data_IF_690939790216
#
_entry.id   IF_690939790216
#
_cell.length_a   1.000
_cell.length_b   1.000
_cell.length_c   1.000
_cell.angle_alpha   90.00
_cell.angle_beta   90.00
_cell.angle_gamma   90.00
#
_symmetry.space_group_name_H-M   'P 1'
#
loop_
_entity.id
_entity.type
_entity.pdbx_description
1 polymer ?
#
# COMPACT_ATOMS: atom_id res chain seq x y z
N UNK A 1 4.01 4.59 -17.81
CA UNK A 1 2.65 4.72 -17.16
C UNK A 1 1.37 4.03 -17.90
N UNK A 2 0.33 3.29 -17.83
CA UNK A 2 -0.41 2.70 -18.27
C UNK A 2 -1.60 4.00 -19.26
N UNK A 3 -1.05 5.15 -19.00
CA UNK A 3 -2.19 6.02 -19.51
C UNK A 3 -2.69 6.22 -20.97
N UNK A 4 -2.03 5.51 -21.63
CA UNK A 4 -2.03 5.18 -22.97
C UNK A 4 -3.22 4.30 -23.71
N UNK A 5 -3.38 3.13 -21.98
CA UNK A 5 -4.60 2.00 -22.40
C UNK A 5 -5.85 2.33 -21.74
N UNK A 6 -6.18 3.63 -20.95
CA UNK A 6 -7.26 3.83 -20.19
C UNK A 6 -8.47 3.71 -21.38
N UNK A 7 -8.05 4.91 -22.37
CA UNK A 7 -9.32 4.64 -23.18
C UNK A 7 -9.32 4.01 -23.87
N UNK A 8 -8.67 3.35 -24.32
CA UNK A 8 -9.11 1.92 -25.48
C UNK A 8 -9.99 1.07 -24.59
N UNK A 9 -9.40 0.43 -22.93
CA UNK A 9 -10.02 -0.41 -22.15
C UNK A 9 -11.36 -0.33 -22.05
N UNK A 10 -11.80 1.18 -21.47
CA UNK A 10 -12.85 1.95 -20.85
C UNK A 10 -14.05 2.07 -22.47
N UNK A 11 -13.65 1.43 -23.38
CA UNK A 11 -14.55 1.50 -24.79
C UNK A 11 -14.63 -0.15 -25.31
N UNK A 12 -13.60 -1.00 -24.83
CA UNK A 12 -13.80 -2.11 -24.93
C UNK A 12 -14.83 -2.99 -23.68
N UNK A 13 -14.50 -2.16 -22.52
CA UNK A 13 -15.81 -2.44 -21.37
C UNK A 13 -17.23 -1.84 -22.11
N UNK A 14 -17.37 -1.05 -22.80
CA UNK A 14 -18.65 -0.17 -23.30
C UNK A 14 -18.95 -1.60 -24.52
N UNK A 15 -18.06 -1.69 -25.28
CA UNK A 15 -18.54 -2.78 -26.32
C UNK A 15 -19.16 -3.76 -26.26
N UNK A 16 -18.26 -4.29 -24.97
CA UNK A 16 -18.28 -5.77 -24.60
C UNK A 16 -19.85 -6.17 -23.73
N UNK A 17 -20.25 -4.94 -23.45
CA UNK A 17 -21.78 -4.79 -22.63
C UNK A 17 -21.66 -4.85 -21.23
N UNK A 18 -20.19 -4.81 -20.65
CA UNK A 18 -19.91 -4.68 -19.37
C UNK A 18 -19.85 -3.60 -18.25
N UNK A 19 -19.87 -2.13 -19.17
CA UNK A 19 -20.07 -1.40 -18.47
C UNK A 19 -20.96 -0.16 -19.13
N UNK A 20 -21.57 0.11 -18.33
CA UNK A 20 -22.75 1.48 -18.45
C UNK A 20 -22.67 2.29 -17.55
N UNK A 21 -23.38 3.72 -18.12
CA UNK A 21 -23.62 4.86 -17.95
C UNK A 21 -24.35 4.77 -16.80
N UNK A 22 -24.40 5.27 -15.40
CA UNK A 22 -25.24 5.91 -14.66
C UNK A 22 -24.72 6.85 -13.88
N UNK A 23 -25.37 7.55 -13.40
CA UNK A 23 -25.63 9.36 -13.06
C UNK A 23 -23.90 10.26 -13.88
N UNK A 24 -24.40 9.49 -15.40
CA UNK A 24 -22.97 10.41 -16.16
C UNK A 24 -21.78 9.71 -15.69
N UNK A 25 -21.27 8.81 -15.39
CA UNK A 25 -20.09 8.04 -15.32
C UNK A 25 -20.10 6.93 -15.88
N UNK A 26 -19.06 6.36 -16.04
CA UNK A 26 -19.03 4.98 -16.81
C UNK A 26 -18.90 3.52 -16.05
N UNK A 27 -19.61 3.09 -15.33
CA UNK A 27 -19.47 1.83 -14.18
C UNK A 27 -19.24 0.69 -14.66
N UNK A 28 -19.14 -0.40 -13.70
CA UNK A 28 -19.30 -1.98 -14.29
C UNK A 28 -19.83 -1.97 -12.69
N UNK A 29 -20.86 -3.09 -12.74
CA UNK A 29 -21.34 -3.53 -11.41
C UNK A 29 -20.73 -5.30 -11.09
N UNK A 30 -20.13 -4.44 -9.83
CA UNK A 30 -19.58 -5.59 -9.15
C UNK A 30 -19.95 -6.28 -8.29
N UNK A 31 -21.30 -6.36 -8.00
CA UNK A 31 -22.10 -7.27 -7.10
C UNK A 31 -21.84 -8.27 -7.29
N UNK A 32 -22.02 -9.61 -6.37
CA UNK A 32 -22.49 -10.76 -6.43
C UNK A 32 -23.49 -11.37 -5.62
N UNK A 33 -24.26 -12.53 -5.82
CA UNK A 33 -25.55 -12.65 -5.04
C UNK A 33 -24.69 -13.57 -3.99
N UNK A 34 -23.42 -13.67 -3.42
CA UNK A 34 -23.19 -13.86 -2.32
C UNK A 34 -22.80 -12.74 -1.33
N UNK A 35 -23.21 -11.94 -1.92
CA UNK A 35 -22.36 -10.20 -0.97
C UNK A 35 -23.51 -9.86 0.20
N UNK A 36 -22.92 -10.10 1.36
CA UNK A 36 -23.60 -9.70 2.95
C UNK A 36 -23.54 -8.20 2.66
N UNK A 37 -22.99 -7.32 2.23
CA UNK A 37 -22.86 -6.16 2.41
C UNK A 37 -22.47 -5.65 1.00
N UNK A 38 -23.43 -4.28 0.72
CA UNK A 38 -23.54 -3.34 -0.49
C UNK A 38 -22.02 -3.45 -0.74
N UNK A 39 -21.75 -3.68 -2.05
CA UNK A 39 -20.69 -3.22 -3.40
C UNK A 39 -20.93 -2.40 -4.03
N UNK A 40 -20.63 -1.28 -4.21
CA UNK A 40 -20.72 0.04 -5.07
C UNK A 40 -20.72 -0.72 -6.51
N UNK A 41 -21.08 -0.16 -7.89
CA UNK A 41 -19.95 -0.24 -8.77
C UNK A 41 -18.76 0.42 -8.88
N UNK A 42 -17.55 -0.47 -9.49
CA UNK A 42 -16.34 0.11 -10.23
C UNK A 42 -16.86 0.87 -11.18
N UNK A 43 -16.55 2.11 -10.85
CA UNK A 43 -16.57 3.51 -11.54
C UNK A 43 -15.47 3.60 -12.41
N UNK A 44 -15.32 3.30 -13.75
CA UNK A 44 -14.54 3.18 -15.00
C UNK A 44 -13.96 5.05 -15.65
N UNK A 45 -15.04 5.68 -15.42
CA UNK A 45 -14.79 6.82 -15.98
C UNK A 45 -15.79 7.81 -15.17
N UNK A 46 -15.38 9.00 -14.45
CA UNK A 46 -16.13 9.85 -14.28
C UNK A 46 -17.47 10.55 -14.95
N UNK A 47 -17.98 11.78 -14.76
CA UNK A 47 -19.19 12.75 -15.53
C UNK A 47 -18.32 13.80 -16.47
N UNK A 48 -16.73 13.92 -16.01
CA UNK A 48 -16.28 14.36 -16.99
C UNK A 48 -15.41 13.46 -18.09
N UNK A 49 -15.39 12.61 -17.79
CA UNK A 49 -14.21 11.54 -18.18
C UNK A 49 -13.42 11.50 -17.71
N UNK A 50 -12.89 11.93 -17.06
CA UNK A 50 -11.82 11.88 -16.48
C UNK A 50 -11.60 10.20 -15.66
N UNK A 51 -10.14 9.31 -16.02
CA UNK A 51 -9.86 8.37 -14.93
C UNK A 51 -9.56 8.71 -14.02
N UNK A 52 -10.01 7.36 -13.12
CA UNK A 52 -9.35 7.45 -11.52
C UNK A 52 -8.81 6.29 -10.94
N UNK A 53 -8.06 6.17 -9.52
CA UNK A 53 -7.17 5.21 -9.41
C UNK A 53 -7.79 3.63 -9.44
N UNK A 54 -9.32 3.36 -9.75
CA UNK A 54 -9.45 2.45 -10.49
C UNK A 54 -9.08 1.77 -11.73
N UNK A 55 -9.59 2.79 -12.77
CA UNK A 55 -9.23 2.63 -14.12
C UNK A 55 -7.43 2.73 -13.85
N UNK A 56 -6.95 3.40 -13.35
CA UNK A 56 -5.30 2.59 -13.58
C UNK A 56 -5.10 1.95 -12.89
N UNK A 57 -5.40 1.09 -12.31
CA UNK A 57 -5.14 0.29 -11.07
C UNK A 57 -5.84 -1.38 -11.86
N UNK A 58 -6.62 -1.06 -13.39
CA UNK A 58 -7.08 -2.17 -13.96
C UNK A 58 -6.28 -1.74 -15.33
N UNK A 59 -5.98 -0.84 -15.49
CA UNK A 59 -4.86 -1.18 -16.89
C UNK A 59 -4.19 -1.79 -16.30
N UNK A 60 -3.21 -1.33 -15.30
CA UNK A 60 -1.89 -2.03 -14.66
C UNK A 60 -2.23 -3.39 -14.76
N UNK A 61 -3.27 -3.79 -14.26
CA UNK A 61 -3.59 -5.81 -14.26
C UNK A 61 -3.56 -6.05 -15.49
N UNK A 62 -4.42 -5.19 -16.85
CA UNK A 62 -4.32 -5.77 -17.87
C UNK A 62 -2.71 -5.69 -18.43
N UNK A 63 -2.28 -4.36 -18.22
CA UNK A 63 -0.45 -4.23 -18.93
C UNK A 63 0.32 -5.58 -18.45
N UNK A 64 0.17 -5.92 -16.84
CA UNK A 64 0.99 -6.90 -16.23
C UNK A 64 0.42 -8.65 -16.52
N UNK A 65 -0.80 -8.66 -17.05
CA UNK A 65 -0.89 -10.06 -17.67
C UNK A 65 -0.24 -9.92 -19.25
N UNK A 66 -1.02 -9.21 -19.77
CA UNK A 66 -0.01 -8.97 -21.16
C UNK A 66 1.40 -9.28 -21.51
N UNK A 67 1.91 -8.51 -20.50
CA UNK A 67 3.68 -8.33 -19.81
C UNK A 67 4.24 -9.61 -19.84
N UNK A 68 3.64 -10.46 -18.74
CA UNK A 68 4.58 -11.23 -17.83
C UNK A 68 3.69 -12.82 -17.21
N UNK A 69 1.85 -12.38 -18.09
CA UNK A 69 1.60 -13.46 -17.41
C UNK A 69 1.59 -14.64 -16.51
N UNK A 70 0.90 -13.73 -15.21
CA UNK A 70 1.61 -13.96 -13.79
C UNK A 70 0.72 -14.77 -13.26
N UNK A 71 1.15 -15.88 -12.38
CA UNK A 71 0.26 -16.72 -11.52
C UNK A 71 -0.42 -15.96 -10.52
N UNK A 72 0.23 -14.91 -9.67
CA UNK A 72 -0.22 -14.42 -8.91
C UNK A 72 0.18 -12.57 -8.80
N UNK A 73 -0.75 -11.51 -8.33
CA UNK A 73 -0.54 -10.43 -8.33
C UNK A 73 -1.04 -9.85 -7.23
N UNK A 74 0.52 -9.88 -6.33
CA UNK A 74 0.12 -9.04 -5.04
C UNK A 74 0.03 -7.56 -5.23
N UNK A 75 -0.99 -6.85 -4.41
CA UNK A 75 -1.23 -5.32 -4.28
C UNK A 75 -1.11 -5.26 -2.74
N UNK A 76 -0.10 -4.38 -2.19
CA UNK A 76 0.43 -4.65 -0.84
C UNK A 76 -0.02 -2.85 -0.90
N UNK A 77 -0.90 -2.90 0.26
CA UNK A 77 -1.72 -1.78 0.34
C UNK A 77 -2.08 -1.55 2.19
N UNK A 78 -2.70 0.02 2.49
CA UNK A 78 -3.26 -0.06 3.60
C UNK A 78 -4.58 -0.71 3.57
N UNK A 79 -4.97 -1.10 4.90
CA UNK A 79 -6.20 -1.94 4.94
C UNK A 79 -7.43 -1.25 4.29
N UNK A 80 -7.12 0.03 4.40
CA UNK A 80 -8.50 1.05 4.20
C UNK A 80 -8.65 0.94 2.64
N UNK A 81 -7.79 0.27 2.16
CA UNK A 81 -8.12 0.58 0.72
C UNK A 81 -8.77 -1.07 0.31
N UNK A 82 -9.22 -1.75 1.17
CA UNK A 82 -9.75 -3.57 1.23
C UNK A 82 -10.96 -2.94 -0.05
N UNK A 83 -11.87 -2.60 0.05
CA UNK A 83 -13.01 -2.05 -0.52
C UNK A 83 -12.68 -1.67 -2.04
N UNK A 84 -12.14 -0.71 -2.26
CA UNK A 84 -10.79 -0.58 -3.89
C UNK A 84 -10.51 -1.56 -4.53
N UNK A 85 -9.94 -2.32 -3.79
CA UNK A 85 -9.25 -3.90 -4.30
C UNK A 85 -10.44 -4.60 -4.31
N UNK A 86 -11.38 -5.08 -3.99
CA UNK A 86 -12.79 -5.84 -4.03
C UNK A 86 -13.04 -5.51 -5.62
N UNK A 87 -13.14 -4.03 -5.39
CA UNK A 87 -13.88 -3.71 -6.86
C UNK A 87 -13.13 -3.91 -8.18
N UNK A 88 -11.85 -3.29 -8.15
CA UNK A 88 -11.04 -3.85 -9.13
C UNK A 88 -10.67 -5.02 -9.50
N UNK A 89 -10.61 -6.13 -8.32
CA UNK A 89 -10.53 -7.58 -8.82
C UNK A 89 -11.31 -8.02 -9.49
N UNK A 90 -12.69 -8.04 -8.89
CA UNK A 90 -13.70 -7.99 -9.41
C UNK A 90 -14.21 -7.86 -10.60
N UNK A 91 -14.00 -6.18 -11.00
CA UNK A 91 -14.06 -5.35 -12.03
C UNK A 91 -13.02 -6.46 -13.46
N UNK A 92 -12.04 -6.29 -13.09
CA UNK A 92 -10.99 -7.38 -13.66
C UNK A 92 -11.31 -8.47 -14.23
N UNK A 93 -12.03 -9.38 -13.04
CA UNK A 93 -12.51 -11.03 -13.64
C UNK A 93 -13.79 -10.41 -14.96
N UNK A 94 -14.87 -9.56 -14.29
CA UNK A 94 -16.20 -9.99 -15.20
C UNK A 94 -15.83 -9.06 -16.45
N UNK A 95 -15.06 -8.18 -16.83
CA UNK A 95 -14.23 -7.58 -18.32
C UNK A 95 -13.22 -8.45 -18.36
N UNK A 96 -12.76 -9.90 -18.40
CA UNK A 96 -12.12 -10.93 -18.96
C UNK A 96 -10.76 -10.08 -19.22
N UNK A 97 -10.28 -9.26 -18.47
CA UNK A 97 -8.81 -8.21 -18.09
C UNK A 97 -7.52 -9.16 -17.55
N UNK A 98 -8.07 -10.32 -16.84
CA UNK A 98 -7.51 -11.09 -16.17
C UNK A 98 -8.17 -12.45 -16.13
N UNK A 99 -7.80 -13.70 -16.71
CA UNK A 99 -7.98 -15.01 -16.73
C UNK A 99 -8.06 -15.93 -15.10
N UNK A 100 -8.88 -16.92 -14.99
CA UNK A 100 -9.25 -17.19 -13.66
C UNK A 100 -8.00 -17.93 -13.22
N UNK A 101 -6.65 -18.08 -14.06
CA UNK A 101 -5.32 -18.94 -13.45
C UNK A 101 -4.71 -17.69 -13.27
N UNK A 102 -4.93 -16.39 -13.00
CA UNK A 102 -3.75 -15.38 -12.56
C UNK A 102 -4.92 -15.16 -11.12
N UNK A 103 -4.04 -15.42 -9.53
CA UNK A 103 -4.62 -15.01 -8.77
C UNK A 103 -4.57 -13.20 -8.38
N UNK A 104 -5.71 -12.53 -7.98
CA UNK A 104 -5.25 -11.55 -7.14
C UNK A 104 -5.60 -11.60 -6.09
N UNK A 105 -4.15 -11.03 -5.42
CA UNK A 105 -4.46 -10.66 -3.44
C UNK A 105 -4.26 -8.95 -3.10
N UNK A 106 -4.81 -9.06 -2.58
CA UNK A 106 -4.84 -7.78 -2.07
C UNK A 106 -4.25 -8.13 -0.21
N UNK A 107 -3.04 -7.73 0.49
CA UNK A 107 -2.57 -7.56 1.44
C UNK A 107 -2.89 -5.82 2.13
N UNK A 108 -3.69 -6.01 2.84
CA UNK A 108 -3.50 -5.06 4.02
C UNK A 108 -3.04 -4.26 4.54
N UNK A 109 -2.13 -4.11 4.90
CA UNK A 109 -1.35 -3.51 6.04
C UNK A 109 -1.84 -2.31 7.19
N UNK A 110 -1.74 -2.09 8.53
CA UNK A 110 -2.18 -1.30 9.52
C UNK A 110 -1.55 0.03 9.30
N UNK A 111 -1.84 0.95 9.81
CA UNK A 111 -1.29 2.83 10.61
C UNK A 111 -0.27 2.48 11.29
N UNK A 112 1.07 3.34 10.76
CA UNK A 112 2.11 3.59 11.89
C UNK A 112 1.18 5.10 12.25
N UNK A 113 1.23 4.94 13.73
CA UNK A 113 0.63 6.24 14.03
C UNK A 113 2.28 6.81 15.04
N UNK A 114 1.96 7.68 15.68
CA UNK A 114 2.51 8.81 16.23
C UNK A 114 3.12 8.09 17.89
N UNK A 115 3.55 9.19 19.39
CA UNK A 115 3.24 8.50 20.56
C UNK A 115 2.04 8.90 20.77
N UNK A 116 1.10 10.11 20.53
CA UNK A 116 0.27 10.13 20.31
C UNK A 116 -1.00 9.08 20.47
N UNK A 117 -0.71 8.07 19.41
CA UNK A 117 -1.84 7.04 19.14
C UNK A 117 -2.82 7.41 17.77
N UNK A 118 -1.59 8.84 17.59
CA UNK A 118 -3.20 9.06 15.86
C UNK A 118 -2.17 9.10 14.81
N UNK A 119 -2.66 8.60 14.21
CA UNK A 119 -1.87 8.65 12.53
C UNK A 119 -1.39 9.53 12.13
N UNK A 120 -0.33 9.64 11.68
CA UNK A 120 0.95 11.00 10.97
C UNK A 120 0.13 11.49 9.90
N UNK A 121 -0.38 13.00 10.21
CA UNK A 121 -1.25 13.90 9.43
C UNK A 121 -0.24 14.47 8.16
N UNK A 122 -0.77 14.33 6.99
CA UNK A 122 0.38 14.61 5.95
C UNK A 122 -0.27 16.23 5.67
N UNK A 123 -1.40 16.96 6.21
CA UNK A 123 -1.35 18.14 5.83
C UNK A 123 -1.05 18.87 6.59
N UNK A 124 -0.38 18.72 8.10
CA UNK A 124 0.08 19.51 8.76
C UNK A 124 1.72 20.23 8.71
N UNK A 125 2.34 19.34 7.46
CA UNK A 125 3.53 19.15 7.47
C UNK A 125 4.58 18.07 8.24
N UNK A 126 3.61 17.49 9.29
CA UNK A 126 3.95 16.50 10.17
C UNK A 126 4.07 15.37 10.07
N UNK A 127 4.08 14.48 8.76
CA UNK A 127 4.35 13.31 8.52
C UNK A 127 5.92 12.91 8.69
N UNK A 128 6.46 12.13 9.62
CA UNK A 128 8.15 11.94 9.61
C UNK A 128 8.24 11.37 8.27
N UNK A 129 8.67 11.74 7.45
CA UNK A 129 9.46 10.95 6.86
C UNK A 129 10.57 10.00 6.69
N UNK A 130 10.47 8.63 6.06
CA UNK A 130 11.04 7.50 6.36
C UNK A 130 12.30 8.18 6.96
N UNK A 131 13.17 8.74 5.83
CA UNK A 131 14.56 9.47 6.05
C UNK A 131 15.07 10.05 7.58
N UNK A 132 13.92 10.74 7.72
CA UNK A 132 14.27 11.14 9.25
C UNK A 132 13.92 10.25 10.46
N UNK A 133 12.85 9.15 10.51
CA UNK A 133 13.15 8.26 10.96
C UNK A 133 14.09 7.46 11.29
N UNK A 134 14.49 7.10 10.30
CA UNK A 134 15.76 6.40 10.13
C UNK A 134 17.05 7.47 10.81
N UNK A 135 17.16 8.28 10.62
CA UNK A 135 18.11 8.96 10.82
C UNK A 135 17.84 9.18 12.59
N UNK A 136 16.73 9.59 12.98
CA UNK A 136 16.23 10.05 14.42
C UNK A 136 16.97 8.76 15.28
N UNK A 137 17.06 7.38 14.79
CA UNK A 137 16.66 6.02 15.30
C UNK A 137 18.45 5.96 15.17
N UNK A 138 19.08 5.88 14.21
CA UNK A 138 20.33 5.99 13.86
C UNK A 138 21.47 6.77 14.71
N UNK A 139 21.11 8.10 15.08
CA UNK A 139 21.31 9.03 16.17
C UNK A 139 21.62 8.45 17.65
N UNK A 140 20.16 7.71 18.20
CA UNK A 140 19.83 7.36 18.97
C UNK A 140 20.63 6.19 19.20
N UNK A 141 20.78 5.55 18.44
CA UNK A 141 21.81 4.24 18.60
C UNK A 141 22.99 4.48 18.46
N UNK A 142 24.02 5.49 17.66
CA UNK A 142 24.81 6.14 18.32
C UNK A 142 24.91 6.78 19.86
N UNK A 143 23.98 7.39 19.82
CA UNK A 143 24.26 8.03 21.17
C UNK A 143 24.42 6.63 22.47
N UNK A 144 23.80 5.98 22.38
CA UNK A 144 23.41 4.51 23.29
C UNK A 144 24.99 3.96 23.15
N UNK A 145 25.52 3.79 22.12
CA UNK A 145 27.04 2.86 21.70
C UNK A 145 27.69 3.89 22.46
N UNK A 146 28.02 4.92 22.54
CA UNK A 146 29.48 5.80 22.96
C UNK A 146 28.99 6.20 24.66
N UNK A 147 27.50 5.94 24.95
CA UNK A 147 27.54 5.91 26.03
C UNK A 147 28.46 4.41 26.61
N UNK A 148 27.97 3.14 26.40
CA UNK A 148 27.97 2.40 26.95
C UNK A 148 29.75 1.51 26.61
N UNK A 149 29.99 2.23 25.81
CA UNK A 149 31.43 1.76 25.16
C UNK A 149 32.55 3.10 24.83
N UNK A 150 33.28 3.92 25.70
CA UNK A 150 33.34 5.37 25.87
C UNK A 150 34.93 4.98 24.91
N UNK A 151 35.59 3.86 24.19
CA UNK A 151 36.79 3.46 23.94
C UNK A 151 36.54 3.43 22.80
N UNK A 152 35.36 3.24 22.21
CA UNK A 152 34.94 2.66 20.43
C UNK A 152 35.35 3.94 19.81
N UNK A 153 36.18 3.68 18.72
CA UNK A 153 36.22 4.88 17.51
C UNK A 153 34.96 5.15 17.29
N UNK A 154 34.94 6.80 16.67
CA UNK A 154 33.51 7.67 16.63
C UNK A 154 33.11 6.61 15.35
N UNK A 155 34.02 6.37 14.42
CA UNK A 155 33.27 5.75 13.04
C UNK A 155 33.01 4.37 13.33
N UNK A 156 33.68 3.61 13.59
CA UNK A 156 33.29 2.68 14.15
C UNK A 156 31.71 2.74 14.60
N UNK A 157 31.54 3.11 15.66
CA UNK A 157 30.37 3.21 16.18
C UNK A 157 29.28 4.06 15.56
N UNK A 158 29.57 4.66 14.60
CA UNK A 158 28.54 5.34 13.55
C UNK A 158 28.20 4.00 12.61
N UNK A 159 28.92 3.50 12.33
CA UNK A 159 28.37 2.11 11.12
C UNK A 159 27.60 1.07 11.93
N UNK A 160 27.99 1.06 13.52
CA UNK A 160 27.70 0.01 13.73
C UNK A 160 26.07 0.62 14.35
N UNK A 161 25.48 1.78 14.45
CA UNK A 161 24.72 2.42 14.74
C UNK A 161 23.57 2.32 13.42
N UNK A 162 24.06 2.77 12.33
CA UNK A 162 23.72 2.74 10.85
C UNK A 162 23.00 1.32 10.89
N UNK A 163 23.56 0.08 10.69
CA UNK A 163 23.51 -1.55 11.04
C UNK A 163 22.65 -1.62 11.98
N UNK A 164 22.49 -1.00 13.21
CA UNK A 164 21.84 -1.81 14.43
C UNK A 164 20.70 -0.93 14.09
N UNK A 165 20.39 0.09 14.06
CA UNK A 165 19.21 0.97 13.77
C UNK A 165 18.31 0.62 12.80
N UNK A 166 19.00 0.32 11.27
CA UNK A 166 18.20 -0.25 10.59
C UNK A 166 17.51 -1.08 10.41
N UNK A 167 18.44 -2.35 11.66
CA UNK A 167 17.91 -3.38 12.02
C UNK A 167 16.72 -3.34 12.90
N UNK A 168 16.80 -2.92 13.47
CA UNK A 168 15.68 -2.46 15.06
C UNK A 168 14.19 -1.88 14.18
N UNK A 169 14.52 -0.54 13.11
CA UNK A 169 13.12 -0.51 12.40
C UNK A 169 12.65 -1.60 11.58
N UNK A 170 13.42 -2.86 11.02
CA UNK A 170 13.13 -3.56 10.05
C UNK A 170 12.52 -4.49 11.24
N UNK A 171 12.74 -5.00 12.42
CA UNK A 171 12.39 -5.62 13.46
C UNK A 171 10.98 -5.67 14.47
N UNK A 172 11.19 -4.06 14.81
CA UNK A 172 10.10 -3.22 15.01
C UNK A 172 8.85 -3.54 14.22
N UNK A 173 8.84 -3.05 12.60
CA UNK A 173 7.76 -2.97 11.89
C UNK A 173 7.58 -4.59 11.55
N UNK A 174 8.42 -5.05 11.20
CA UNK A 174 7.53 -7.13 10.90
C UNK A 174 7.02 -7.77 12.08
N UNK A 175 7.65 -7.03 13.48
CA UNK A 175 7.10 -7.87 14.46
C UNK A 175 5.59 -7.51 15.04
N UNK A 176 4.84 -6.50 14.51
CA UNK A 176 3.79 -6.45 14.49
C UNK A 176 2.97 -7.12 13.58
N UNK A 177 2.09 -7.54 13.20
CA UNK A 177 0.71 -8.03 12.49
C UNK A 177 0.50 -7.29 11.22
N UNK A 178 1.14 -7.31 10.00
CA UNK A 178 0.38 -6.70 8.97
C UNK A 178 -0.77 -5.66 9.18
N UNK A 179 -1.45 -6.73 9.53
CA UNK A 179 -2.98 -5.46 9.58
C UNK A 179 -3.50 -4.94 10.41
N UNK A 180 -2.16 -4.62 11.75
CA UNK A 180 -2.71 -4.14 12.91
C UNK A 180 -2.11 -3.01 12.67
N UNK A 181 -2.88 -1.68 13.73
CA UNK A 181 -2.12 -0.29 13.67
C UNK A 181 -1.28 -0.15 14.80
N UNK A 182 0.01 0.54 14.82
CA UNK A 182 0.89 0.30 16.15
C UNK A 182 1.71 1.57 15.45
N UNK A 183 2.10 2.18 17.29
CA UNK A 183 3.03 3.13 17.72
C UNK A 183 4.33 2.96 17.42
N UNK A 184 4.86 3.73 16.52
CA UNK A 184 6.24 4.29 16.17
C UNK A 184 6.92 5.55 17.76
N UNK A 185 8.06 4.06 18.10
CA UNK A 185 9.03 4.81 19.37
C UNK A 185 9.81 4.79 19.10
N UNK A 186 10.68 5.73 18.95
CA UNK A 186 12.15 5.83 18.59
C UNK A 186 12.81 4.66 20.11
N UNK A 187 12.56 5.13 21.53
CA UNK A 187 13.08 5.05 22.35
C UNK A 187 12.86 3.49 22.47
N UNK A 188 11.49 2.94 21.98
CA UNK A 188 10.86 1.24 22.20
C UNK A 188 11.77 0.40 21.30
N UNK A 189 11.76 0.90 19.93
CA UNK A 189 12.81 0.78 18.81
C UNK A 189 14.10 0.76 18.81
N UNK A 190 15.04 1.42 19.87
CA UNK A 190 16.29 1.30 20.38
C UNK A 190 16.24 0.90 21.71
N UNK A 191 15.48 0.01 22.19
CA UNK A 191 15.60 -0.57 23.59
C UNK A 191 16.17 -2.10 23.17
N UNK A 192 17.67 -2.38 24.15
CA UNK A 192 18.65 -3.52 24.32
C UNK A 192 17.71 -4.48 24.83
N UNK A 193 16.82 -3.75 26.06
CA UNK A 193 15.88 -5.09 26.54
C UNK A 193 14.93 -5.62 25.51
N UNK A 194 14.62 -7.11 25.26
CA UNK A 194 13.69 -7.40 24.62
C UNK A 194 12.76 -7.99 25.64
N UNK A 195 11.11 -7.99 24.83
CA UNK A 195 10.60 -8.57 25.37
C UNK A 195 10.16 -9.72 25.68
#
# INVERSE_FOLDING_TARGET
>A
TVQYLLADMAEEMKKGGYAYESEGALVVDVKEESDTKEIPPCIILKSDGAALYSTTDLATISERVTKYNPDIMIYITDKRQAMHFEQVFRCARKTKLVGDDTKLVHIGFGTVNGKDGKPFKTRDGGVPRLENLIHDIDEEMFRKIVESRQEMPEEEARNIAEIVGLAAIKYGDLSNQAAKDYSFDVDRFTSFEGD
#
